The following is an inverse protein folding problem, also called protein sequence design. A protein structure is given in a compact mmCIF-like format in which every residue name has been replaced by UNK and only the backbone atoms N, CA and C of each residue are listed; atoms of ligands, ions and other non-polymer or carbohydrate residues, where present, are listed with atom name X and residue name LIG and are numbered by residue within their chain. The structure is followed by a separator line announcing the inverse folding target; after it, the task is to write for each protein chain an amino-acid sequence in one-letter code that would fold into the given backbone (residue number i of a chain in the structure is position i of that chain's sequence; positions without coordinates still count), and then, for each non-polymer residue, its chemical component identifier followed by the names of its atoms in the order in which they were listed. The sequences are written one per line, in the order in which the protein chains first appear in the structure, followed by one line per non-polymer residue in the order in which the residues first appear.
data_IF_793968456624
#
_entry.id   IF_793968456624
#
_cell.length_a   1.000
_cell.length_b   1.000
_cell.length_c   1.000
_cell.angle_alpha   90.00
_cell.angle_beta   90.00
_cell.angle_gamma   90.00
#
_symmetry.space_group_name_H-M   'P 1'
#
loop_
_entity.id
_entity.type
_entity.pdbx_description
1 polymer ?
#
# COMPACT_ATOMS: atom_id res chain seq x y z
N UNK A 1 -22.55 17.99 -14.32
CA UNK A 1 -21.41 18.32 -13.22
C UNK A 1 -22.29 18.27 -12.00
N UNK A 2 -23.69 18.25 -11.38
CA UNK A 2 -23.95 18.88 -10.63
C UNK A 2 -23.69 17.54 -9.44
N UNK A 3 -23.87 16.12 -9.86
CA UNK A 3 -23.74 15.21 -8.85
C UNK A 3 -22.76 14.84 -8.36
N UNK A 4 -21.89 14.86 -8.85
CA UNK A 4 -20.51 14.66 -8.37
C UNK A 4 -19.97 15.71 -7.27
N UNK A 5 -20.20 16.96 -7.44
CA UNK A 5 -20.14 18.29 -6.52
C UNK A 5 -20.64 17.35 -5.34
N UNK A 6 -21.95 17.44 -5.18
CA UNK A 6 -22.90 17.11 -4.35
C UNK A 6 -22.65 16.27 -3.52
N UNK A 7 -22.26 14.77 -3.96
CA UNK A 7 -21.11 13.14 -3.56
C UNK A 7 -20.14 14.19 -2.93
N UNK A 8 -19.24 15.06 -3.72
CA UNK A 8 -17.95 15.38 -2.61
C UNK A 8 -18.21 16.12 -1.52
N UNK A 9 -19.77 16.92 -1.79
CA UNK A 9 -19.66 17.75 -0.57
C UNK A 9 -20.31 17.01 0.93
N UNK A 10 -21.04 16.04 0.15
CA UNK A 10 -21.44 15.23 1.42
C UNK A 10 -20.77 14.17 2.24
N UNK A 11 -19.66 13.68 1.45
CA UNK A 11 -18.98 13.55 1.88
C UNK A 11 -18.02 13.72 2.90
N UNK A 12 -17.13 14.87 2.85
CA UNK A 12 -16.70 16.29 3.30
C UNK A 12 -17.42 16.64 4.25
N UNK A 13 -18.42 16.73 4.64
CA UNK A 13 -19.28 17.12 5.79
C UNK A 13 -19.47 16.04 6.51
N UNK A 14 -19.82 14.57 6.35
CA UNK A 14 -19.32 13.46 7.56
C UNK A 14 -18.27 13.04 7.87
N UNK A 15 -17.38 13.68 6.67
CA UNK A 15 -15.73 13.17 7.21
C UNK A 15 -14.82 14.81 7.18
N UNK A 16 -15.04 15.36 8.38
CA UNK A 16 -14.39 16.83 7.98
C UNK A 16 -13.26 16.46 7.79
N UNK A 17 -12.36 15.75 8.47
CA UNK A 17 -11.14 15.78 8.67
C UNK A 17 -9.73 14.58 8.04
N UNK A 18 -8.51 15.52 8.00
CA UNK A 18 -7.76 14.02 7.11
C UNK A 18 -7.57 12.97 7.76
N UNK A 19 -7.55 11.95 7.48
CA UNK A 19 -7.38 10.54 8.41
C UNK A 19 -5.45 10.35 7.73
N UNK A 20 -5.18 11.16 7.66
CA UNK A 20 -3.62 10.71 7.47
C UNK A 20 -2.55 12.02 8.35
N UNK A 21 -2.79 13.11 8.84
CA UNK A 21 -2.23 13.71 9.48
C UNK A 21 -2.71 14.21 10.88
N UNK A 22 -3.27 13.13 11.99
CA UNK A 22 -3.85 13.41 12.85
C UNK A 22 -5.27 13.38 13.11
N UNK A 23 -5.84 13.78 11.80
CA UNK A 23 -7.09 14.90 11.73
C UNK A 23 -7.13 16.54 12.08
N UNK A 24 -5.31 16.80 12.02
CA UNK A 24 -5.42 18.29 12.13
C UNK A 24 -5.69 19.38 11.14
N UNK A 25 -5.60 18.62 10.13
CA UNK A 25 -6.26 19.56 8.49
C UNK A 25 -7.66 19.46 8.30
N UNK A 26 -8.15 20.24 7.43
CA UNK A 26 -9.65 19.68 6.75
C UNK A 26 -9.51 18.74 5.64
N UNK A 27 -10.42 17.82 5.33
CA UNK A 27 -10.36 17.06 4.43
C UNK A 27 -10.54 18.55 3.28
N UNK A 28 -9.91 17.94 1.93
CA UNK A 28 -10.49 18.35 0.79
C UNK A 28 -10.52 17.21 -0.14
N UNK A 29 -10.55 16.18 0.18
CA UNK A 29 -10.84 15.08 -1.43
C UNK A 29 -11.45 13.72 -0.26
N UNK A 30 -11.38 12.99 -1.58
CA UNK A 30 -11.58 11.52 -0.85
C UNK A 30 -10.43 10.59 -1.41
N UNK A 31 -9.75 10.13 -1.01
CA UNK A 31 -8.78 8.93 -1.25
C UNK A 31 -9.41 7.67 -1.73
N UNK A 32 -8.66 6.48 -2.07
CA UNK A 32 -8.95 5.40 -2.17
C UNK A 32 -8.09 4.44 -1.87
N UNK A 33 -8.47 3.71 -0.88
CA UNK A 33 -7.24 2.73 -0.60
C UNK A 33 -7.59 1.07 -0.35
N UNK A 34 -6.88 0.50 -0.83
CA UNK A 34 -5.71 0.49 -1.95
C UNK A 34 -5.83 1.57 -2.69
N UNK A 35 -5.19 1.97 -3.71
CA UNK A 35 -5.27 3.13 -4.68
C UNK A 35 -5.47 2.40 -5.99
N UNK A 36 -6.72 3.18 -6.68
CA UNK A 36 -6.85 2.93 -7.74
C UNK A 36 -6.18 1.48 -8.72
N UNK A 37 -4.90 2.51 -8.58
CA UNK A 37 -3.75 2.04 -9.59
C UNK A 37 -3.41 0.96 -9.38
N UNK A 38 -3.44 -0.30 -8.46
CA UNK A 38 -3.38 -1.24 -7.70
C UNK A 38 -4.44 -2.57 -8.63
N UNK A 39 -6.05 -2.32 -9.08
CA UNK A 39 -6.71 -2.81 -9.36
C UNK A 39 -6.38 -2.93 -11.04
N UNK A 40 -6.76 -4.03 -11.20
CA UNK A 40 -6.71 -4.63 -13.14
C UNK A 40 -7.79 -3.34 -13.82
N UNK A 41 -7.31 -2.75 -15.15
CA UNK A 41 -7.91 -1.52 -14.89
C UNK A 41 -8.49 -0.32 -14.89
N UNK A 42 -7.62 -0.46 -13.46
CA UNK A 42 -8.20 0.83 -12.62
C UNK A 42 -9.88 0.72 -11.91
N UNK A 43 -10.07 -0.60 -12.10
CA UNK A 43 -11.59 -1.32 -11.80
C UNK A 43 -11.70 -1.74 -10.63
N UNK A 44 -12.25 -0.82 -9.17
CA UNK A 44 -12.19 -1.06 -8.05
C UNK A 44 -13.67 -1.43 -7.98
N UNK A 45 -14.13 -1.72 -6.65
CA UNK A 45 -15.81 -2.01 -6.00
C UNK A 45 -15.24 -0.42 -4.85
N UNK A 46 -16.61 -0.06 -4.29
CA UNK A 46 -16.80 1.03 -3.71
C UNK A 46 -16.35 0.12 -2.60
N UNK A 47 -16.19 1.24 -1.20
CA UNK A 47 -16.20 0.52 0.32
C UNK A 47 -15.08 0.87 1.12
N UNK A 48 -14.06 1.40 0.12
CA UNK A 48 -12.78 1.87 0.95
C UNK A 48 -11.94 3.29 0.85
N UNK A 49 -13.38 4.01 1.13
CA UNK A 49 -13.03 5.42 0.65
C UNK A 49 -12.79 6.27 1.98
N UNK A 50 -11.67 7.39 1.69
CA UNK A 50 -11.19 7.63 3.10
C UNK A 50 -11.10 9.62 3.12
N UNK A 51 -11.13 10.49 3.52
CA UNK A 51 -11.26 12.18 4.10
C UNK A 51 -9.39 11.91 4.34
N UNK A 52 -9.23 12.97 2.81
CA UNK A 52 -7.56 13.11 2.72
C UNK A 52 -7.72 14.59 2.25
N UNK A 53 -6.68 15.39 3.07
CA UNK A 53 -6.30 16.98 2.86
C UNK A 53 -5.35 16.85 1.47
N UNK A 54 -5.55 18.19 0.88
CA UNK A 54 -4.75 18.01 -0.81
C UNK A 54 -3.15 17.85 -0.74
N UNK A 55 -2.73 18.36 0.66
CA UNK A 55 -1.33 17.98 0.93
C UNK A 55 -1.09 16.30 0.83
N UNK A 56 -1.46 15.39 1.48
CA UNK A 56 -1.19 14.24 1.90
C UNK A 56 -1.74 13.42 0.63
N UNK A 57 -3.01 13.82 0.63
CA UNK A 57 -3.28 13.08 -1.14
C UNK A 57 -2.73 13.23 -2.23
N UNK A 58 -1.67 14.13 -2.33
CA UNK A 58 -1.34 14.61 -3.70
C UNK A 58 0.20 13.74 -3.22
N UNK A 59 0.62 13.87 -2.11
CA UNK A 59 2.21 13.37 -2.07
C UNK A 59 2.10 11.91 -1.99
N UNK A 60 1.08 11.46 -1.62
CA UNK A 60 1.10 9.45 -1.99
C UNK A 60 1.14 9.55 -3.50
N UNK A 61 1.21 10.11 -4.83
CA UNK A 61 0.43 10.01 -6.02
C UNK A 61 1.69 9.15 -6.83
N UNK A 62 2.90 9.40 -6.55
CA UNK A 62 4.48 9.21 -6.52
C UNK A 62 4.45 7.41 -6.37
N UNK A 63 4.02 7.54 -5.02
CA UNK A 63 3.93 5.60 -4.82
C UNK A 63 3.10 4.87 -4.83
N UNK A 64 1.90 5.29 -5.29
CA UNK A 64 0.80 4.29 -5.61
C UNK A 64 1.16 3.82 -7.33
N UNK A 65 1.73 4.53 -7.99
CA UNK A 65 2.09 3.63 -9.16
C UNK A 65 3.03 2.98 -9.54
N UNK A 66 4.25 3.08 -8.04
CA UNK A 66 5.88 2.35 -7.99
C UNK A 66 4.99 0.74 -7.43
N UNK A 67 3.94 0.63 -6.39
CA UNK A 67 3.47 0.18 -5.03
C UNK A 67 2.24 -0.75 -6.43
N UNK A 68 1.66 0.05 -7.53
CA UNK A 68 1.27 -0.54 -8.31
C UNK A 68 1.76 -1.61 -9.54
N UNK A 69 3.41 -1.28 -9.84
CA UNK A 69 3.94 -1.90 -10.79
C UNK A 69 4.31 -3.19 -10.24
N UNK A 70 4.68 -2.83 -8.43
CA UNK A 70 5.37 -4.34 -7.72
C UNK A 70 4.04 -4.86 -7.92
N UNK A 71 2.99 -4.98 -7.33
CA UNK A 71 1.82 -5.89 -7.31
C UNK A 71 1.65 -6.28 -8.48
N UNK A 72 2.02 -5.89 -9.82
CA UNK A 72 1.72 -6.56 -11.09
C UNK A 72 2.46 -7.23 -11.41
N UNK A 73 3.98 -7.38 -10.97
CA UNK A 73 5.36 -7.93 -11.50
C UNK A 73 5.25 -9.24 -11.86
N UNK A 74 3.81 -9.97 -10.54
CA UNK A 74 3.66 -11.32 -10.95
C UNK A 74 2.73 -11.85 -11.55
N UNK A 75 1.25 -11.10 -11.90
CA UNK A 75 -0.05 -11.03 -12.35
C UNK A 75 -0.04 -11.99 -13.72
N UNK A 76 1.67 -11.84 -14.82
CA UNK A 76 1.98 -12.10 -15.82
C UNK A 76 2.23 -13.78 -16.02
N UNK A 77 2.93 -14.36 -14.43
CA UNK A 77 2.94 -15.73 -14.43
C UNK A 77 1.59 -16.48 -14.17
N UNK A 78 0.65 -16.20 -13.67
CA UNK A 78 -0.88 -17.51 -13.01
C UNK A 78 -1.60 -16.97 -13.99
N UNK A 79 -1.62 -15.47 -14.95
CA UNK A 79 -2.71 -15.42 -15.18
C UNK A 79 -3.20 -15.19 -16.79
N UNK A 80 -1.80 -15.42 -17.60
CA UNK A 80 -1.99 -15.18 -19.07
C UNK A 80 -2.22 -13.55 -18.98
N UNK A 81 -2.80 -12.81 -18.03
CA UNK A 81 -3.03 -11.08 -18.00
C UNK A 81 -2.12 -10.46 -17.98
N UNK A 82 -1.28 -9.96 -19.02
CA UNK A 82 -0.64 -8.49 -19.57
C UNK A 82 -1.88 -7.27 -18.81
N UNK A 83 -1.42 -6.60 -17.79
CA UNK A 83 -2.13 -5.87 -17.84
C UNK A 83 -1.36 -4.18 -19.03
N UNK A 84 -2.61 -3.76 -19.32
CA UNK A 84 -2.00 -2.77 -20.71
C UNK A 84 -1.39 -1.64 -20.44
N UNK A 85 -1.41 -0.96 -18.58
CA UNK A 85 -0.75 -0.10 -18.84
C UNK A 85 0.68 -0.22 -18.22
N UNK A 86 1.38 -1.84 -17.96
CA UNK A 86 2.52 -1.69 -17.60
C UNK A 86 3.53 -0.87 -18.17
N UNK A 87 3.14 -1.15 -19.44
CA UNK A 87 4.65 -0.14 -20.02
C UNK A 87 4.38 1.34 -19.67
N UNK A 88 3.45 2.07 -19.57
CA UNK A 88 3.08 2.93 -19.05
C UNK A 88 3.25 3.52 -17.72
N UNK A 89 3.06 2.65 -17.02
CA UNK A 89 3.88 2.63 -15.77
C UNK A 89 5.59 2.72 -15.67
N UNK A 90 5.96 1.82 -16.28
CA UNK A 90 7.60 1.86 -16.28
C UNK A 90 7.52 3.37 -16.47
N UNK A 91 7.63 3.86 -17.69
CA UNK A 91 7.74 5.27 -18.37
C UNK A 91 7.56 6.64 -17.40
N UNK A 92 6.74 6.03 -16.31
CA UNK A 92 6.36 7.01 -15.47
C UNK A 92 7.11 7.19 -14.20
N UNK A 93 7.53 6.29 -13.89
CA UNK A 93 8.24 5.64 -12.67
C UNK A 93 9.88 5.47 -12.98
N UNK A 94 10.50 5.77 -14.41
CA UNK A 94 12.04 6.02 -14.83
C UNK A 94 12.36 7.19 -14.12
N UNK A 95 11.63 8.55 -14.39
CA UNK A 95 11.93 9.54 -14.09
C UNK A 95 12.52 9.87 -12.21
N UNK A 96 11.36 9.16 -11.60
CA UNK A 96 11.24 9.05 -9.92
C UNK A 96 11.68 7.82 -9.24
N UNK A 97 11.97 7.22 -10.15
CA UNK A 97 13.09 5.96 -9.11
C UNK A 97 13.54 4.90 -10.52
N UNK A 98 14.64 5.58 -10.82
CA UNK A 98 15.73 4.83 -12.03
C UNK A 98 16.45 4.35 -11.94
N UNK A 99 17.09 4.40 -9.98
CA UNK A 99 18.12 3.30 -9.43
C UNK A 99 17.26 2.02 -9.44
N UNK A 100 16.04 2.36 -8.75
CA UNK A 100 15.14 1.10 -8.36
C UNK A 100 14.53 0.49 -9.76
N UNK A 101 14.19 0.99 -10.73
CA UNK A 101 13.88 0.28 -11.93
C UNK A 101 14.99 -0.13 -13.00
N UNK A 102 16.34 0.19 -13.48
CA UNK A 102 17.36 -0.01 -13.21
C UNK A 102 17.63 -1.43 -12.67
N UNK A 103 17.93 -1.37 -11.29
CA UNK A 103 18.47 -2.68 -10.90
C UNK A 103 17.02 -3.92 -11.42
N UNK A 104 16.08 -3.51 -10.90
CA UNK A 104 14.88 -4.56 -11.27
C UNK A 104 15.38 -5.00 -12.55
N UNK A 105 15.71 -4.36 -13.37
CA UNK A 105 15.39 -4.62 -14.90
C UNK A 105 17.05 -5.64 -15.07
N UNK A 106 18.07 -5.10 -14.28
CA UNK A 106 19.30 -5.43 -14.46
C UNK A 106 19.47 -6.95 -13.70
N UNK A 107 19.14 -7.23 -12.54
CA UNK A 107 18.91 -8.14 -11.40
C UNK A 107 17.67 -9.11 -11.89
N UNK A 108 17.39 -8.61 -12.80
CA UNK A 108 15.77 -9.41 -13.30
C UNK A 108 16.67 -10.85 -13.60
N UNK A 109 16.23 -12.46 -13.55
CA UNK A 109 16.45 -13.59 -14.04
C UNK A 109 15.39 -14.31 -14.80
N UNK A 110 15.58 -15.25 -15.72
CA UNK A 110 14.91 -16.08 -15.80
C UNK A 110 14.97 -17.58 -15.02
N UNK A 111 13.80 -17.53 -14.60
CA UNK A 111 13.89 -18.72 -13.46
C UNK A 111 12.49 -19.93 -13.61
N UNK A 112 12.26 -20.81 -13.19
CA UNK A 112 10.94 -21.95 -13.36
C UNK A 112 10.20 -21.79 -11.87
N UNK A 113 9.21 -21.98 -12.22
CA UNK A 113 8.19 -22.18 -11.04
C UNK A 113 6.89 -23.18 -11.78
N UNK A 114 6.73 -24.47 -10.82
CA UNK A 114 5.94 -25.43 -10.67
C UNK A 114 4.39 -24.54 -10.11
N UNK A 115 3.38 -24.51 -11.65
CA UNK A 115 2.28 -24.44 -11.31
C UNK A 115 1.09 -25.41 -10.61
N UNK A 116 0.16 -25.26 -10.51
CA UNK A 116 -0.84 -26.15 -9.40
C UNK A 116 -1.53 -27.60 -10.36
N UNK A 117 -0.86 -27.33 -11.17
CA UNK A 117 -0.40 -28.77 -12.33
C UNK A 117 0.80 -29.83 -12.03
N UNK A 118 1.64 -28.85 -11.17
CA UNK A 118 3.16 -29.48 -11.16
C UNK A 118 4.14 -29.09 -12.31
N UNK A 119 3.49 -28.56 -13.32
CA UNK A 119 4.24 -28.11 -14.59
C UNK A 119 5.24 -27.11 -14.06
N UNK A 120 6.21 -27.41 -14.75
CA UNK A 120 7.42 -26.25 -14.59
C UNK A 120 6.89 -24.94 -16.08
N UNK A 121 7.11 -24.19 -15.29
CA UNK A 121 6.26 -22.76 -15.99
C UNK A 121 7.89 -21.44 -16.46
N UNK A 122 8.37 -21.09 -17.13
CA UNK A 122 9.34 -20.11 -17.35
C UNK A 122 9.01 -18.78 -16.93
N UNK A 123 9.64 -18.37 -15.93
CA UNK A 123 9.47 -17.11 -15.38
C UNK A 123 10.26 -15.94 -15.67
N UNK A 124 9.85 -14.69 -15.18
CA UNK A 124 11.28 -13.68 -15.06
C UNK A 124 11.13 -13.22 -13.07
N UNK A 125 12.16 -13.95 -12.31
CA UNK A 125 12.24 -13.25 -11.24
C UNK A 125 13.37 -12.13 -11.14
N UNK A 126 12.43 -11.46 -10.52
CA UNK A 126 13.03 -9.44 -10.18
C UNK A 126 13.33 -9.55 -8.86
N UNK A 127 14.56 -8.96 -8.43
CA UNK A 127 14.95 -9.11 -7.53
C UNK A 127 14.74 -7.29 -7.11
N UNK A 128 14.14 -7.43 -5.07
CA UNK A 128 14.40 -6.40 -4.67
C UNK A 128 15.26 -5.77 -3.73
N UNK A 129 16.63 -4.98 -4.13
CA UNK A 129 17.48 -4.65 -3.05
C UNK A 129 17.55 -2.65 -3.05
N UNK A 130 17.27 -2.78 -3.72
CA UNK A 130 17.12 -0.83 -3.61
C UNK A 130 15.76 -0.73 -2.64
N UNK A 131 16.45 0.09 -1.51
CA UNK A 131 15.78 0.91 -0.59
C UNK A 131 14.36 1.81 -0.58
N UNK A 132 14.68 2.26 -2.17
CA UNK A 132 13.05 2.90 -2.62
C UNK A 132 12.05 2.40 -2.75
N UNK A 133 12.42 0.50 -3.25
CA UNK A 133 11.51 -0.35 -3.36
C UNK A 133 10.60 -0.48 -2.03
N UNK A 134 12.15 -1.01 -0.83
CA UNK A 134 11.31 -1.11 0.58
C UNK A 134 10.87 0.28 1.11
N UNK A 135 11.03 1.10 0.88
CA UNK A 135 10.07 2.65 1.67
C UNK A 135 8.76 2.67 1.05
N UNK A 136 8.87 1.94 -0.77
CA UNK A 136 7.73 2.67 -1.24
C UNK A 136 6.49 1.33 -0.64
N UNK A 137 7.06 0.85 -0.41
CA UNK A 137 5.95 -0.67 -0.26
C UNK A 137 5.63 -0.53 1.07
N UNK A 138 6.70 -0.85 1.67
CA UNK A 138 6.13 -0.19 3.44
C UNK A 138 5.37 1.08 3.65
N UNK A 139 5.59 2.53 3.34
CA UNK A 139 4.90 3.64 3.64
C UNK A 139 3.57 3.16 2.84
N UNK A 140 3.63 2.95 1.96
CA UNK A 140 1.87 1.95 1.14
C UNK A 140 1.21 1.43 2.24
N UNK A 141 2.11 0.15 3.37
CA UNK A 141 1.17 -0.32 4.17
C UNK A 141 1.06 0.65 5.20
N UNK A 142 1.67 1.47 5.81
CA UNK A 142 1.26 3.02 6.58
C UNK A 142 0.00 3.57 6.39
N UNK A 143 0.42 4.17 4.97
CA UNK A 143 -1.02 4.64 4.60
C UNK A 143 -1.95 3.80 4.64
N UNK A 144 -2.14 2.59 4.25
CA UNK A 144 -3.60 1.89 4.19
C UNK A 144 -3.36 1.34 5.30
N UNK A 145 -3.07 1.08 6.50
CA UNK A 145 -2.89 1.02 7.76
C UNK A 145 -4.01 2.36 8.96
N UNK A 146 -3.07 3.46 8.25
CA UNK A 146 -4.12 4.30 8.81
C UNK A 146 -5.70 4.81 8.52
N UNK A 147 -5.71 4.27 6.88
CA UNK A 147 -7.18 4.52 6.57
C UNK A 147 -8.01 3.26 6.75
N UNK A 148 -7.21 1.88 7.27
CA UNK A 148 -8.51 1.38 7.87
C UNK A 148 -8.51 1.51 9.41
N UNK A 149 -7.69 1.77 9.95
CA UNK A 149 -7.79 2.44 11.67
C UNK A 149 -8.96 3.72 11.61
N UNK A 150 -9.29 4.70 10.53
CA UNK A 150 -10.19 5.19 10.02
C UNK A 150 -11.56 4.86 10.02
N UNK A 151 -11.81 4.23 9.09
CA UNK A 151 -12.86 3.01 8.91
C UNK A 151 -13.45 2.37 9.87
N UNK A 152 -12.67 1.33 10.01
CA UNK A 152 -13.16 0.72 11.50
C UNK A 152 -12.94 1.07 12.75
N UNK A 153 -12.28 1.94 13.02
CA UNK A 153 -12.47 2.96 14.73
C UNK A 153 -13.10 4.19 14.48
N UNK A 154 -13.08 4.97 13.43
CA UNK A 154 -13.78 5.69 13.69
C UNK A 154 -13.15 7.08 13.69
N UNK A 155 -11.53 6.95 13.60
CA UNK A 155 -10.64 8.04 14.38
C UNK A 155 -9.52 7.80 13.52
N UNK A 156 -9.09 9.01 13.41
CA UNK A 156 -7.92 9.07 12.41
C UNK A 156 -6.81 8.75 13.92
N UNK A 157 -5.08 7.98 13.38
CA UNK A 157 -4.35 7.83 13.42
C UNK A 157 -3.81 9.08 14.41
N UNK A 158 -3.48 9.20 15.63
CA UNK A 158 -2.68 10.00 16.14
C UNK A 158 -1.68 10.59 15.97
N UNK A 159 -1.26 11.86 16.08
CA UNK A 159 0.56 12.40 15.98
C UNK A 159 1.53 11.20 16.76
N UNK A 160 2.68 11.49 16.35
CA UNK A 160 3.05 10.34 16.60
C UNK A 160 3.25 9.04 17.24
N UNK A 161 2.19 8.73 16.36
CA UNK A 161 2.16 7.30 16.83
C UNK A 161 2.98 6.79 15.32
N UNK A 162 3.45 5.70 15.92
CA UNK A 162 4.69 5.09 14.95
C UNK A 162 3.98 3.49 13.97
N UNK A 163 4.36 3.25 12.81
CA UNK A 163 4.18 2.55 12.28
C UNK A 163 5.51 1.61 12.13
N UNK A 164 5.46 0.00 12.19
CA UNK A 164 6.36 -0.48 12.00
C UNK A 164 5.77 -1.76 10.34
N UNK A 165 6.71 -1.85 9.34
CA UNK A 165 6.25 -2.38 8.53
C UNK A 165 7.13 -3.59 7.48
N UNK A 166 7.01 -4.62 7.26
CA UNK A 166 7.78 -5.53 6.90
C UNK A 166 6.66 -6.41 5.74
N UNK A 167 7.56 -6.42 4.76
CA UNK A 167 6.83 -7.02 3.73
C UNK A 167 7.78 -8.19 2.78
N UNK A 168 7.17 -9.16 2.33
CA UNK A 168 7.70 -10.54 1.65
C UNK A 168 7.29 -10.37 0.48
N UNK A 169 7.83 -10.42 -0.82
CA UNK A 169 7.38 -11.30 -1.76
C UNK A 169 7.18 -12.81 -1.91
N UNK A 170 6.50 -13.39 -2.65
CA UNK A 170 6.19 -14.47 -2.92
C UNK A 170 7.23 -15.51 -3.10
N UNK A 171 8.60 -14.99 -3.50
CA UNK A 171 9.69 -16.03 -3.79
C UNK A 171 10.32 -16.06 -2.28
N UNK A 172 10.25 -14.92 -1.37
CA UNK A 172 10.78 -15.29 0.06
C UNK A 172 10.99 -16.42 1.22
N UNK A 173 11.36 -17.08 1.28
CA UNK A 173 11.00 -18.24 2.00
C UNK A 173 10.69 -18.28 3.35
N UNK A 174 10.51 -16.82 3.92
CA UNK A 174 9.76 -16.59 5.15
C UNK A 174 8.01 -16.65 4.46
N UNK A 175 7.77 -16.46 3.37
CA UNK A 175 6.74 -16.06 2.94
C UNK A 175 5.22 -17.05 3.88
N UNK A 176 5.62 -18.19 3.71
CA UNK A 176 4.60 -19.30 4.52
C UNK A 176 4.38 -18.91 5.83
N UNK A 177 5.37 -18.66 6.68
CA UNK A 177 5.64 -18.24 7.85
C UNK A 177 4.81 -16.84 8.39
N UNK A 178 4.79 -15.68 7.25
CA UNK A 178 3.81 -14.47 7.29
C UNK A 178 2.71 -14.72 7.10
N UNK A 179 2.17 -15.68 5.80
CA UNK A 179 0.93 -15.95 5.67
C UNK A 179 0.30 -16.72 6.72
N UNK A 180 1.19 -17.55 7.69
CA UNK A 180 0.47 -18.04 8.93
C UNK A 180 0.35 -17.06 9.95
N UNK A 181 0.96 -16.55 10.16
CA UNK A 181 0.71 -15.25 10.93
C UNK A 181 -0.46 -14.58 10.88
N UNK A 182 -0.46 -13.73 10.00
CA UNK A 182 -1.24 -12.96 9.40
C UNK A 182 -2.72 -13.84 9.10
N UNK A 183 -2.87 -14.73 9.05
CA UNK A 183 -4.12 -15.88 9.34
C UNK A 183 -4.66 -15.72 10.75
N UNK A 184 -3.41 -16.01 11.79
CA UNK A 184 -3.98 -15.62 12.94
C UNK A 184 -5.31 -14.13 13.27
N UNK A 185 -4.70 -13.18 12.47
CA UNK A 185 -5.52 -12.10 12.63
C UNK A 185 -7.11 -12.29 12.49
N UNK A 186 -7.75 -11.62 13.42
CA UNK A 186 -9.27 -12.09 13.42
C UNK A 186 -10.07 -11.73 12.38
N UNK A 187 -9.93 -10.37 12.27
CA UNK A 187 -10.84 -9.66 10.79
C UNK A 187 -10.52 -9.92 9.95
N UNK A 188 -10.71 -10.04 8.54
CA UNK A 188 -10.91 -9.76 7.26
C UNK A 188 -11.67 -8.99 6.18
N UNK A 189 -11.14 -8.40 5.10
CA UNK A 189 -11.54 -7.92 4.62
C UNK A 189 -11.26 -7.67 3.14
N UNK A 190 -11.73 -7.55 2.07
CA UNK A 190 -11.87 -7.21 0.53
C UNK A 190 -12.74 -6.51 0.15
N UNK A 191 -12.62 -6.12 -1.34
CA UNK A 191 -13.90 -5.28 -2.04
C UNK A 191 -14.74 -6.19 -3.06
N UNK A 192 -16.05 -5.63 -2.72
CA UNK A 192 -17.05 -6.18 -3.41
C UNK A 192 -17.76 -5.76 -3.57
N UNK A 193 -18.76 -6.05 -5.18
CA UNK A 193 -19.92 -4.89 -4.81
C UNK A 193 -20.99 -5.77 -5.70
N UNK A 194 -21.65 -6.29 -5.49
CA UNK A 194 -22.27 -7.52 -6.23
C UNK A 194 -21.81 -8.94 -6.43
N UNK A 195 -21.57 -9.05 -7.80
CA UNK A 195 -20.94 -10.68 -7.90
C UNK A 195 -19.73 -9.71 -8.35
N UNK A 196 -19.32 -8.75 -8.29
CA UNK A 196 -18.22 -8.35 -8.60
C UNK A 196 -16.52 -8.40 -7.34
N UNK A 197 -15.80 -8.88 -7.08
CA UNK A 197 -14.97 -8.96 -5.87
C UNK A 197 -13.43 -8.67 -6.72
N UNK A 198 -12.78 -8.44 -5.35
CA UNK A 198 -11.39 -8.56 -5.81
C UNK A 198 -10.31 -8.99 -4.88
N UNK A 199 -10.73 -10.36 -4.15
CA UNK A 199 -9.75 -10.65 -3.27
C UNK A 199 -9.11 -11.43 -3.63
N UNK A 200 -8.70 -12.06 -5.01
CA UNK A 200 -7.50 -11.48 -6.23
C UNK A 200 -6.46 -11.03 -6.33
N UNK A 201 -6.86 -9.48 -5.93
CA UNK A 201 -6.05 -8.45 -6.18
C UNK A 201 -5.29 -7.78 -4.87
N UNK A 202 -6.30 -7.66 -3.70
CA UNK A 202 -6.76 -7.22 -2.73
C UNK A 202 -7.35 -8.15 -1.39
N UNK A 203 -6.63 -7.88 -0.28
CA UNK A 203 -7.10 -8.63 0.83
C UNK A 203 -6.17 -8.10 2.09
N UNK A 204 -7.21 -8.02 3.13
CA UNK A 204 -6.45 -7.77 4.50
C UNK A 204 -6.58 -8.52 5.68
N UNK A 205 -5.90 -8.72 6.25
CA UNK A 205 -6.19 -9.21 7.78
C UNK A 205 -6.03 -8.02 8.64
N UNK A 206 -6.70 -8.50 9.86
CA UNK A 206 -6.63 -7.18 10.80
C UNK A 206 -6.82 -7.54 12.33
N UNK A 207 -6.27 -6.78 13.40
CA UNK A 207 -7.00 -6.24 14.23
C UNK A 207 -6.70 -4.76 14.93
N UNK A 208 -7.93 -3.46 15.62
CA UNK A 208 -7.58 -3.09 16.01
C UNK A 208 -8.54 -2.78 17.17
N UNK A 209 -7.13 -2.82 18.23
CA UNK A 209 -7.61 -2.29 20.01
C UNK A 209 -8.05 -1.09 19.95
N UNK A 210 -7.10 -0.28 19.57
CA UNK A 210 -7.34 1.61 19.94
C UNK A 210 -6.58 1.99 17.96
N UNK A 211 -6.62 3.51 17.85
CA UNK A 211 -5.86 3.99 17.08
C UNK A 211 -4.50 3.84 16.45
N UNK A 212 -4.12 3.77 18.64
CA UNK A 212 -2.43 3.59 18.49
C UNK A 212 -1.89 2.54 18.38
N UNK A 213 -2.94 1.67 18.22
CA UNK A 213 -2.64 0.29 18.90
C UNK A 213 -3.77 -1.26 17.69
N UNK A 214 -3.00 -1.42 16.66
CA UNK A 214 -3.25 -2.50 15.94
C UNK A 214 -1.90 -2.78 14.82
N UNK A 215 -2.88 -3.87 14.50
CA UNK A 215 -2.02 -4.78 13.83
C UNK A 215 -2.79 -5.75 12.27
N UNK A 216 -1.82 -5.48 10.88
CA UNK A 216 -2.52 -5.67 9.78
C UNK A 216 -1.77 -6.29 8.99
N UNK A 217 -2.34 -6.88 7.94
CA UNK A 217 -1.52 -8.05 7.26
C UNK A 217 -2.62 -8.18 6.02
N UNK A 218 -1.61 -7.55 4.64
CA UNK A 218 -2.09 -7.06 3.24
C UNK A 218 -1.51 -8.09 1.99
N UNK A 219 -2.09 -8.60 1.45
CA UNK A 219 -1.68 -9.30 0.30
C UNK A 219 -2.46 -8.63 -1.18
N UNK A 220 -1.61 -8.16 -2.00
CA UNK A 220 -1.55 -7.85 -2.97
C UNK A 220 -1.48 -8.91 -4.50
N UNK A 221 -2.72 -9.47 -4.98
CA UNK A 221 -2.53 -10.20 -6.14
C UNK A 221 -1.57 -11.19 -6.00
N UNK A 222 -1.07 -11.86 -4.64
CA UNK A 222 -0.35 -13.10 -4.20
C UNK A 222 0.74 -12.82 -4.78
N UNK A 223 1.45 -11.75 -4.98
CA UNK A 223 2.72 -10.59 -5.61
C UNK A 223 3.98 -10.38 -4.49
N UNK A 224 2.93 -10.27 -2.84
CA UNK A 224 3.77 -9.67 -1.84
C UNK A 224 2.57 -9.52 -1.07
N UNK A 225 3.32 -9.92 0.21
CA UNK A 225 2.22 -9.59 1.55
C UNK A 225 3.32 -8.59 2.29
N UNK A 226 2.15 -7.83 2.80
CA UNK A 226 2.71 -6.78 4.35
C UNK A 226 2.21 -6.71 5.67
N UNK A 227 3.10 -6.83 6.59
CA UNK A 227 2.82 -6.92 7.38
C UNK A 227 2.44 -4.96 7.73
N UNK A 228 1.81 -4.38 9.30
CA UNK A 228 2.12 -3.35 9.94
C UNK A 228 1.71 -3.33 11.00
N UNK A 229 1.99 -2.80 11.98
CA UNK A 229 1.95 -2.69 13.42
C UNK A 229 1.98 -1.32 13.38
N UNK A 230 0.44 -1.03 14.10
CA UNK A 230 0.53 0.50 14.66
C UNK A 230 0.90 0.43 15.90
N UNK A 231 1.59 1.24 16.82
CA UNK A 231 2.13 1.51 18.40
C UNK A 231 2.09 3.12 18.73
N UNK A 232 2.03 3.22 19.68
CA UNK A 232 2.57 4.40 20.11
C UNK A 232 3.91 4.43 20.55
N UNK A 233 4.41 5.88 20.09
CA UNK A 233 5.83 6.08 20.30
C UNK A 233 6.67 5.86 21.62
N UNK A 234 5.98 5.65 22.86
CA UNK A 234 6.36 5.11 23.69
C UNK A 234 6.60 4.17 24.08
N UNK A 235 6.06 3.30 22.98
CA UNK A 235 6.29 1.93 23.45
C UNK A 235 7.13 1.17 22.28
N UNK A 236 7.88 2.17 21.86
CA UNK A 236 9.02 1.21 21.25
C UNK A 236 9.92 0.34 21.12
N UNK A 237 9.30 -0.98 20.77
CA UNK A 237 10.33 -2.53 21.21
C UNK A 237 11.59 -1.97 20.19
N UNK A 238 12.08 -3.41 20.22
CA UNK A 238 13.74 -3.40 19.56
C UNK A 238 13.67 -3.04 18.47
N UNK A 239 12.67 -3.41 17.67
CA UNK A 239 12.60 -2.84 16.17
C UNK A 239 12.33 -1.30 15.71
N UNK A 240 13.15 -0.85 14.94
CA UNK A 240 13.08 0.74 14.93
C UNK A 240 11.67 0.46 14.06
N UNK A 241 10.46 1.57 14.71
CA UNK A 241 9.08 1.73 13.82
C UNK A 241 10.14 2.99 12.42
N UNK A 242 9.33 2.42 11.13
CA UNK A 242 9.94 3.56 10.35
C UNK A 242 9.53 4.14 9.50
N UNK A 243 8.17 4.72 10.01
CA UNK A 243 7.59 5.93 9.94
C UNK A 243 6.74 6.46 11.17
N UNK A 244 6.02 7.36 10.76
CA UNK A 244 5.15 7.87 12.12
C UNK A 244 3.92 9.15 11.39
N UNK A 245 3.08 9.47 12.06
CA UNK A 245 2.01 10.63 12.25
C UNK A 245 2.51 11.92 12.22
N UNK A 246 2.65 12.50 11.33
CA UNK A 246 3.20 14.51 11.73
C UNK A 246 1.90 14.89 11.23
N UNK A 247 2.02 16.58 11.74
CA UNK A 247 0.93 17.22 10.83
C UNK A 247 1.12 17.57 9.09
N UNK A 248 2.11 17.00 8.56
CA UNK A 248 2.14 16.86 7.31
C UNK A 248 1.99 15.55 6.75
N UNK A 249 1.26 14.38 7.43
CA UNK A 249 0.74 13.68 7.29
C UNK A 249 2.00 11.96 7.44
N UNK A 250 1.81 10.97 6.63
CA UNK A 250 2.61 9.95 7.44
C UNK A 250 4.40 10.41 6.97
N UNK A 251 5.72 10.42 7.41
CA UNK A 251 6.67 10.85 7.01
C UNK A 251 7.53 9.52 7.45
N UNK A 252 8.79 9.09 7.20
CA UNK A 252 9.80 8.56 8.10
C UNK A 252 10.32 8.77 8.98
N UNK A 253 10.35 8.19 10.24
CA UNK A 253 10.78 8.25 11.52
C UNK A 253 12.37 9.31 11.65
N UNK A 254 13.23 8.65 10.80
CA UNK A 254 14.04 9.60 10.46
C UNK A 254 14.48 11.07 9.67
N UNK A 255 13.58 10.98 8.98
CA UNK A 255 12.75 12.01 8.00
C UNK A 255 14.10 12.04 6.96
N UNK A 256 14.33 10.73 6.79
CA UNK A 256 15.73 10.63 5.96
C UNK A 256 14.56 9.73 4.58
N UNK A 257 14.31 10.01 3.15
CA UNK A 257 14.04 9.72 2.57
C UNK A 257 15.24 9.26 1.67
N UNK A 258 14.97 7.67 0.86
CA UNK A 258 16.08 6.98 0.00
C UNK A 258 16.78 7.95 -0.78
N UNK A 259 18.25 7.91 -0.70
CA UNK A 259 18.74 8.74 -1.61
C UNK A 259 18.33 8.45 -2.98
N UNK A 260 17.95 7.03 -3.91
CA UNK A 260 17.61 7.19 -4.76
C UNK A 260 16.15 7.59 -5.02
N UNK A 261 15.78 7.49 -4.55
CA UNK A 261 14.33 8.19 -4.37
C UNK A 261 13.84 9.82 -5.18
N UNK A 262 13.72 10.41 -6.73
CA UNK A 262 13.98 11.32 -7.15
C UNK A 262 12.34 12.04 -7.08
N UNK A 263 11.44 11.72 -5.81
CA UNK A 263 10.29 12.65 -5.98
C UNK A 263 10.35 13.93 -5.37
N UNK A 264 10.48 15.51 -5.91
CA UNK A 264 10.15 16.50 -5.28
C UNK A 264 9.53 16.37 -4.13
N UNK A 265 10.08 16.58 -3.11
CA UNK A 265 9.53 16.61 -1.40
C UNK A 265 8.75 18.17 -1.10
N UNK A 266 7.52 18.01 -1.27
CA UNK A 266 6.69 19.35 -1.27
C UNK A 266 7.29 19.51 -0.15
N UNK A 267 8.51 20.64 0.51
CA UNK A 267 8.60 21.08 1.72
C UNK A 267 7.54 22.28 1.91
#
# INVERSE_FOLDING_TARGET
MGQRKSKLSFFLKQHPKCCYCGGEVDAGSIDHVPPKAVFKYKHRPSGLEVPACSHCNAAHSPFDEFFAFIAFLQLSSKANHVEPRFNSMISGLVPRFPEAIVEIVRKSSRGWVKDASGLLRPVIVATFEDPAVHFAVEYMAARISCALVYLFHGASVPLQTCFKTRWVSNASGDHAAVMKLARGLPNYISLKQGSFNTSDQFEARYFIESPTRAGFAFNFHQSFQVTCVVEPEAQRGEEEPLFTVTRDGIAPLNHDYPPSLRIPVRR
#
